data_IF_032575274948
#
_entry.id   IF_032575274948
#
_cell.length_a   1.000
_cell.length_b   1.000
_cell.length_c   1.000
_cell.angle_alpha   90.00
_cell.angle_beta   90.00
_cell.angle_gamma   90.00
#
_symmetry.space_group_name_H-M   'P 1'
#
loop_
_entity.id
_entity.type
_entity.pdbx_description
1 polymer ?
#
# COMPACT_ATOMS: atom_id res chain seq x y z
N UNK A 1 -3.05 -33.10 -11.80
CA UNK A 1 -3.10 -31.69 -10.10
C UNK A 1 -2.12 -30.46 -10.38
N UNK A 2 -2.87 -29.72 -10.61
CA UNK A 2 -1.73 -28.01 -10.56
C UNK A 2 -3.00 -27.40 -9.33
N UNK A 3 -2.10 -26.97 -7.57
CA UNK A 3 -3.34 -26.53 -6.91
C UNK A 3 -3.13 -25.08 -7.52
N UNK A 4 -4.45 -24.24 -7.32
CA UNK A 4 -4.34 -22.85 -7.82
C UNK A 4 -4.30 -22.36 -6.35
N UNK A 5 -2.57 -21.85 -6.00
CA UNK A 5 -2.74 -21.33 -4.71
C UNK A 5 -3.31 -20.13 -4.74
N UNK A 6 -3.96 -20.04 -4.12
CA UNK A 6 -4.56 -18.21 -3.52
C UNK A 6 -3.52 -17.44 -3.19
N UNK A 7 -3.50 -16.41 -3.53
CA UNK A 7 -2.63 -15.35 -3.29
C UNK A 7 -3.56 -14.42 -2.45
N UNK A 8 -3.25 -14.28 -1.46
CA UNK A 8 -3.66 -13.40 -0.58
C UNK A 8 -3.78 -11.95 -1.00
N UNK A 9 -4.56 -10.89 -0.60
CA UNK A 9 -4.66 -9.62 -0.72
C UNK A 9 -3.85 -8.63 0.11
N UNK A 10 -2.90 -8.19 -0.13
CA UNK A 10 -1.98 -7.01 0.55
C UNK A 10 -2.85 -5.89 0.76
N UNK A 11 -2.88 -4.98 1.98
CA UNK A 11 -3.25 -4.02 2.68
C UNK A 11 -2.32 -2.91 2.71
N UNK A 12 -1.80 -2.11 2.22
CA UNK A 12 -1.04 -0.61 2.24
C UNK A 12 -1.42 -0.20 3.18
N UNK A 13 -1.32 0.23 4.33
CA UNK A 13 -1.41 1.62 5.33
C UNK A 13 -0.62 2.63 5.06
N UNK A 14 -0.77 3.32 4.45
CA UNK A 14 0.06 5.00 4.88
C UNK A 14 0.06 5.84 5.96
N UNK A 15 0.85 5.52 7.11
CA UNK A 15 0.58 6.18 7.95
C UNK A 15 1.46 7.65 8.46
N UNK A 16 2.06 8.18 6.77
CA UNK A 16 3.17 9.21 6.66
C UNK A 16 4.28 8.81 6.88
N UNK A 17 5.28 9.57 6.71
CA UNK A 17 6.87 9.78 6.98
C UNK A 17 7.04 10.94 7.95
N UNK A 18 7.46 11.37 8.86
CA UNK A 18 8.28 12.83 9.76
C UNK A 18 9.49 13.10 8.77
N UNK A 19 9.26 13.20 7.75
CA UNK A 19 10.24 13.26 6.68
C UNK A 19 10.11 14.75 5.86
N UNK A 20 10.83 15.74 5.97
CA UNK A 20 10.42 17.01 5.22
C UNK A 20 10.58 16.73 3.70
N UNK A 21 11.39 15.61 3.54
CA UNK A 21 11.68 15.72 1.97
C UNK A 21 10.94 14.21 1.26
N UNK A 22 9.85 13.33 2.12
CA UNK A 22 10.05 12.18 1.79
C UNK A 22 9.14 12.17 0.31
N UNK A 23 8.01 12.80 0.25
CA UNK A 23 7.43 12.96 -0.90
C UNK A 23 7.64 12.95 -2.56
N UNK A 24 8.80 13.96 -2.96
CA UNK A 24 9.29 13.87 -3.98
C UNK A 24 8.55 14.28 -5.06
N UNK A 25 8.68 13.85 -6.08
CA UNK A 25 7.44 14.24 -7.35
C UNK A 25 6.34 13.56 -7.04
N UNK A 26 5.55 14.03 -8.23
CA UNK A 26 4.25 13.17 -8.22
C UNK A 26 4.15 11.90 -8.71
N UNK A 27 3.25 10.89 -7.75
CA UNK A 27 2.17 11.26 -6.99
C UNK A 27 2.45 12.05 -5.53
N UNK A 28 3.50 12.52 -5.20
CA UNK A 28 3.81 12.96 -3.83
C UNK A 28 3.38 11.90 -2.80
N UNK A 29 3.91 10.50 -2.78
CA UNK A 29 4.08 9.41 -2.39
C UNK A 29 5.47 9.09 -1.15
N UNK A 30 6.11 8.41 -0.41
CA UNK A 30 6.96 7.65 0.55
C UNK A 30 7.43 7.20 -0.39
N UNK A 31 9.05 7.15 -0.67
CA UNK A 31 9.57 5.97 -1.25
C UNK A 31 9.43 4.23 -0.80
N UNK A 32 9.01 4.78 0.45
CA UNK A 32 8.81 3.61 1.60
C UNK A 32 7.32 2.29 1.33
N UNK A 33 5.95 3.19 1.09
CA UNK A 33 5.38 2.67 0.25
C UNK A 33 5.34 1.97 -1.34
N UNK A 34 5.89 3.01 -1.72
CA UNK A 34 6.56 2.71 -3.33
C UNK A 34 7.26 1.35 -3.39
N UNK A 35 8.06 1.23 -1.97
CA UNK A 35 8.86 0.03 -2.29
C UNK A 35 8.14 -1.37 -1.99
N UNK A 36 7.74 -1.26 -0.84
CA UNK A 36 7.08 -2.13 -0.78
C UNK A 36 5.67 -2.93 -1.72
N UNK A 37 5.09 -1.67 -1.78
CA UNK A 37 3.69 -2.28 -3.27
C UNK A 37 4.52 -2.49 -4.38
N UNK A 38 5.81 -2.15 -4.85
CA UNK A 38 6.72 -2.55 -5.72
C UNK A 38 7.25 -4.27 -5.38
N UNK A 39 7.59 -4.61 -4.61
CA UNK A 39 7.67 -5.60 -4.26
C UNK A 39 6.36 -6.41 -4.05
N UNK A 40 5.61 -6.23 -3.32
CA UNK A 40 4.19 -6.95 -3.64
C UNK A 40 3.33 -7.04 -4.89
N UNK A 41 3.48 -6.05 -5.83
CA UNK A 41 3.48 -6.34 -7.23
C UNK A 41 4.39 -7.36 -8.12
N UNK A 42 5.69 -6.81 -7.79
CA UNK A 42 6.41 -8.35 -8.43
C UNK A 42 6.53 -9.86 -8.03
N UNK A 43 5.59 -9.76 -7.13
CA UNK A 43 5.27 -11.11 -6.46
C UNK A 43 3.66 -11.40 -6.76
N UNK A 44 2.92 -10.32 -7.54
CA UNK A 44 1.64 -10.86 -8.48
C UNK A 44 0.31 -10.54 -6.97
N UNK A 45 0.85 -10.25 -5.90
CA UNK A 45 -0.08 -10.22 -4.63
C UNK A 45 -0.75 -8.52 -4.74
N UNK A 46 -1.86 -8.93 -4.78
CA UNK A 46 -2.72 -7.40 -5.24
C UNK A 46 -2.74 -6.72 -3.72
N UNK A 47 -2.27 -5.03 -4.23
CA UNK A 47 -2.12 -4.57 -2.99
C UNK A 47 -3.38 -3.08 -3.25
N UNK A 48 -4.03 -3.15 -1.72
CA UNK A 48 -4.81 -1.96 -1.38
C UNK A 48 -4.43 -1.07 -0.90
N UNK A 49 -3.79 -0.05 -1.13
CA UNK A 49 -3.23 1.15 -0.61
C UNK A 49 -4.08 1.93 -0.06
N UNK A 50 -4.24 2.50 1.52
CA UNK A 50 -4.49 3.28 2.41
C UNK A 50 -3.81 4.51 2.83
N UNK A 51 -4.37 5.41 2.93
CA UNK A 51 -3.68 6.49 3.54
C UNK A 51 -4.24 6.72 5.11
N UNK A 52 -3.56 6.63 5.43
CA UNK A 52 -3.98 7.50 7.18
C UNK A 52 -5.20 8.64 7.34
N UNK A 53 -5.32 9.24 6.89
CA UNK A 53 -6.23 10.40 5.97
C UNK A 53 -7.86 9.26 5.89
N UNK A 54 -7.68 8.58 4.87
CA UNK A 54 -8.56 8.04 4.03
C UNK A 54 -9.37 6.63 5.37
N UNK A 55 -8.35 5.89 5.96
CA UNK A 55 -8.45 5.31 6.94
C UNK A 55 -9.60 6.18 8.41
N UNK A 56 -9.43 7.18 8.74
CA UNK A 56 -9.57 8.40 9.49
C UNK A 56 -11.10 8.35 9.00
N UNK A 57 -11.30 9.22 7.78
CA UNK A 57 -12.22 9.73 7.33
C UNK A 57 -13.78 8.86 6.59
N UNK A 58 -13.30 7.25 6.22
CA UNK A 58 -14.17 6.59 5.34
C UNK A 58 -14.48 4.99 6.50
N UNK A 59 -15.26 5.09 7.77
CA UNK A 59 -15.69 3.68 8.17
C UNK A 59 -15.87 2.71 7.25
N UNK A 60 -15.77 2.67 6.08
CA UNK A 60 -16.19 1.64 4.71
C UNK A 60 -14.76 1.23 4.65
N UNK A 61 -13.83 1.64 4.78
CA UNK A 61 -12.74 1.20 3.82
C UNK A 61 -11.46 0.65 5.05
N UNK A 62 -12.31 0.75 6.49
CA UNK A 62 -11.65 -0.10 7.66
C UNK A 62 -11.78 -1.87 7.47
N UNK A 63 -10.93 -2.36 8.04
CA UNK A 63 -10.07 -3.75 7.49
C UNK A 63 -10.35 -4.35 9.11
#
# INVERSE_FOLDING_TARGET
>A
MGGTRRVGQAVLLDGYVDEPTALGVPPYVSPYPRYVGGLLSSRGVPVRYVTADSWRSDPAIRF
#
